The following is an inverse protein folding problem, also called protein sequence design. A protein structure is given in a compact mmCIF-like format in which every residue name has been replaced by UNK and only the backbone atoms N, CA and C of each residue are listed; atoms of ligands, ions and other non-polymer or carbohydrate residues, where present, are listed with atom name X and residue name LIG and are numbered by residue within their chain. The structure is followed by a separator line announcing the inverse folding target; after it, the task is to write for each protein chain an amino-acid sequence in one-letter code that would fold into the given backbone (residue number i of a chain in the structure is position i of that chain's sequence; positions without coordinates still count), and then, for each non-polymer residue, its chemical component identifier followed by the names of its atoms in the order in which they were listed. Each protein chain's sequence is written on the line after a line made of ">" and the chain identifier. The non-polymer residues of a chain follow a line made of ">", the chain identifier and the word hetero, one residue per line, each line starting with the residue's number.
data_IF_170476103111
#
_entry.id   IF_170476103111
#
_cell.length_a   1.000
_cell.length_b   1.000
_cell.length_c   1.000
_cell.angle_alpha   90.00
_cell.angle_beta   90.00
_cell.angle_gamma   90.00
#
_symmetry.space_group_name_H-M   'P 1'
#
loop_
_entity.id
_entity.type
_entity.pdbx_description
1 polymer ?
#
# COMPACT_ATOMS: atom_id res chain seq x y z
N UNK A 1 3.49 14.64 22.62
CA UNK A 1 5.32 14.73 21.80
C UNK A 1 4.56 13.61 20.98
N UNK A 2 4.83 13.50 19.61
CA UNK A 2 4.31 12.79 18.61
C UNK A 2 5.53 11.64 18.73
N UNK A 3 5.82 10.81 18.65
CA UNK A 3 6.87 9.29 18.38
C UNK A 3 7.36 9.56 17.27
N UNK A 4 8.39 8.87 17.02
CA UNK A 4 8.94 8.60 15.22
C UNK A 4 7.94 7.47 14.51
N UNK A 5 7.51 6.65 15.36
CA UNK A 5 6.27 5.81 14.84
C UNK A 5 5.17 6.31 14.32
N UNK A 6 4.39 7.26 14.94
CA UNK A 6 3.34 7.86 14.86
C UNK A 6 3.42 8.88 14.06
N UNK A 7 4.53 9.79 13.60
CA UNK A 7 5.00 10.47 12.39
C UNK A 7 5.18 9.91 10.91
N UNK A 8 5.85 8.63 11.33
CA UNK A 8 6.25 7.56 9.93
C UNK A 8 5.05 7.39 9.62
N UNK A 9 4.17 6.74 10.49
CA UNK A 9 2.31 5.81 10.46
C UNK A 9 1.81 6.83 9.54
N UNK A 10 1.76 8.37 9.42
CA UNK A 10 0.81 9.12 8.94
C UNK A 10 1.13 9.06 7.10
N UNK A 11 2.43 9.27 6.50
CA UNK A 11 2.96 9.28 5.60
C UNK A 11 1.96 8.27 4.73
N UNK A 12 1.36 9.07 3.22
CA UNK A 12 0.59 8.58 2.53
C UNK A 12 1.32 7.77 1.26
N UNK A 13 0.66 6.53 0.49
CA UNK A 13 1.62 6.61 -0.43
C UNK A 13 1.21 7.03 -1.58
N UNK A 14 2.18 7.72 -2.33
CA UNK A 14 1.77 9.13 -3.58
C UNK A 14 1.01 8.32 -4.72
N UNK A 15 1.01 6.88 -5.27
CA UNK A 15 0.08 6.43 -6.08
C UNK A 15 -1.25 6.27 -5.36
N UNK A 16 -1.19 5.51 -4.15
CA UNK A 16 -3.14 5.70 -3.97
C UNK A 16 -3.46 6.63 -3.80
N UNK A 17 -3.08 7.19 -2.49
CA UNK A 17 -3.56 8.66 -1.98
C UNK A 17 -4.55 9.02 -1.01
N UNK A 18 -4.99 7.68 -0.93
CA UNK A 18 -5.96 7.48 0.21
C UNK A 18 -5.44 6.80 1.55
N UNK A 19 -4.41 5.64 0.94
CA UNK A 19 -4.02 5.08 2.38
C UNK A 19 -2.40 5.30 2.43
N UNK A 20 -1.70 5.21 3.69
CA UNK A 20 -1.22 5.50 4.60
C UNK A 20 0.01 3.94 4.24
N UNK A 21 1.31 4.22 4.36
CA UNK A 21 2.35 3.41 3.86
C UNK A 21 2.56 2.20 5.20
N UNK A 22 1.73 2.41 6.57
CA UNK A 22 1.57 1.58 7.63
C UNK A 22 0.37 0.75 6.97
N UNK A 23 -0.84 1.40 6.52
CA UNK A 23 -1.93 0.56 6.11
C UNK A 23 -1.79 -0.29 5.20
N UNK A 24 -0.60 -0.13 4.17
CA UNK A 24 -0.14 -1.15 3.14
C UNK A 24 0.96 -2.06 3.49
N UNK A 25 1.45 -1.70 4.64
CA UNK A 25 2.39 -2.66 5.00
C UNK A 25 3.51 -2.50 4.57
N UNK A 26 3.95 -1.36 4.12
CA UNK A 26 5.62 -0.86 3.40
C UNK A 26 6.39 -0.37 4.75
N UNK A 27 5.22 0.14 5.35
CA UNK A 27 6.31 0.32 6.59
C UNK A 27 6.31 -1.11 7.58
N UNK A 28 7.54 -1.49 7.69
CA UNK A 28 7.95 -2.90 8.21
C UNK A 28 8.55 -2.41 9.66
N UNK A 29 9.28 -1.53 9.74
CA UNK A 29 9.28 -1.20 10.98
C UNK A 29 10.22 0.07 11.70
N UNK A 30 10.01 0.96 13.11
CA UNK A 30 10.53 1.85 13.35
C UNK A 30 11.19 1.97 14.62
N UNK A 31 12.64 2.24 14.76
CA UNK A 31 13.50 1.42 16.17
C UNK A 31 14.33 2.99 16.59
N UNK A 32 13.91 3.34 17.42
CA UNK A 32 15.08 4.71 18.18
C UNK A 32 15.75 4.27 19.29
N UNK A 33 17.26 4.27 19.06
CA UNK A 33 18.09 3.84 19.58
C UNK A 33 18.39 4.86 20.78
N UNK A 34 19.60 4.43 22.01
CA UNK A 34 19.54 5.53 23.28
C UNK A 34 20.18 6.72 22.68
N UNK A 35 20.91 6.83 21.73
CA UNK A 35 21.21 8.03 21.20
C UNK A 35 20.17 8.99 20.33
N UNK A 36 18.83 8.48 20.32
CA UNK A 36 17.98 9.40 19.72
C UNK A 36 17.93 9.17 18.45
N UNK A 37 18.58 8.32 17.36
CA UNK A 37 18.63 7.86 16.11
C UNK A 37 17.53 6.98 15.83
N UNK A 38 16.43 7.57 14.42
CA UNK A 38 15.79 6.69 14.06
C UNK A 38 16.09 5.69 13.03
N UNK A 39 15.76 5.23 13.08
CA UNK A 39 15.99 3.87 11.85
C UNK A 39 14.24 3.23 11.21
N UNK A 40 14.01 3.68 10.17
CA UNK A 40 13.06 3.45 9.83
C UNK A 40 13.07 1.91 8.42
N UNK A 41 12.64 1.18 8.69
CA UNK A 41 12.36 0.22 7.82
C UNK A 41 11.64 -0.23 6.84
N UNK A 42 11.40 0.04 5.25
CA UNK A 42 10.20 -0.03 4.73
C UNK A 42 10.53 -1.04 3.55
N UNK A 43 9.99 -1.53 3.24
CA UNK A 43 9.72 -2.99 1.81
C UNK A 43 8.55 -2.55 0.75
N UNK A 44 9.41 -2.51 -0.21
CA UNK A 44 8.72 -1.73 -1.53
C UNK A 44 7.45 -3.01 -2.14
N UNK A 45 5.79 -2.79 -2.16
CA UNK A 45 5.11 -3.70 -3.10
C UNK A 45 5.59 -4.33 -4.58
N UNK A 46 6.70 -3.91 -5.22
CA UNK A 46 7.23 -4.30 -5.87
C UNK A 46 8.68 -4.12 -6.00
N UNK A 47 9.75 -5.01 -6.63
CA UNK A 47 11.01 -4.59 -6.98
C UNK A 47 11.11 -3.46 -8.14
N UNK A 48 11.50 -2.07 -7.96
CA UNK A 48 12.04 -0.90 -8.87
C UNK A 48 10.98 -0.32 -8.42
N UNK A 49 9.98 0.06 -7.84
CA UNK A 49 8.80 1.03 -7.88
C UNK A 49 9.25 2.37 -7.49
N UNK A 50 9.18 3.50 -8.63
CA UNK A 50 9.24 4.90 -8.69
C UNK A 50 8.52 5.64 -7.35
N UNK A 51 7.53 4.68 -6.58
CA UNK A 51 7.61 5.60 -5.56
C UNK A 51 8.46 5.54 -4.12
N UNK A 52 9.02 4.74 -4.56
CA UNK A 52 10.11 4.79 -3.05
C UNK A 52 11.05 6.05 -2.70
N UNK A 53 11.20 6.22 -3.71
CA UNK A 53 12.49 7.35 -3.49
C UNK A 53 11.29 8.98 -2.84
N UNK A 54 9.94 9.00 -3.09
CA UNK A 54 9.10 9.68 -2.99
C UNK A 54 8.73 9.34 -1.56
N UNK A 55 8.40 8.41 -0.73
CA UNK A 55 7.87 7.86 0.33
C UNK A 55 9.32 8.02 0.90
N UNK A 56 10.53 8.22 0.69
CA UNK A 56 11.64 8.02 1.71
C UNK A 56 11.91 9.76 2.11
N UNK A 57 11.20 10.38 0.80
CA UNK A 57 11.30 11.55 1.27
C UNK A 57 10.33 12.36 2.51
N UNK A 58 9.29 12.35 2.10
CA UNK A 58 8.14 11.95 3.09
C UNK A 58 8.08 11.76 4.81
N UNK A 59 8.77 10.49 5.00
CA UNK A 59 9.46 9.76 5.77
C UNK A 59 10.19 10.81 6.66
N UNK A 60 11.19 11.45 5.90
CA UNK A 60 12.34 11.96 6.48
C UNK A 60 11.76 13.61 6.70
N UNK A 61 11.15 14.15 5.94
CA UNK A 61 9.83 15.32 6.23
C UNK A 61 9.15 15.08 7.54
N UNK A 62 8.07 13.96 7.71
CA UNK A 62 7.81 13.45 9.09
C UNK A 62 8.42 13.65 9.98
N UNK A 63 9.63 12.97 9.76
CA UNK A 63 10.53 13.09 11.24
C UNK A 63 11.19 14.00 11.42
N UNK A 64 11.47 14.95 10.20
CA UNK A 64 12.02 16.59 10.41
C UNK A 64 10.82 17.38 11.54
N UNK A 65 9.69 17.08 10.69
CA UNK A 65 8.87 18.06 11.68
C UNK A 65 8.14 17.59 12.58
N UNK A 66 8.60 15.88 13.23
CA UNK A 66 7.93 15.43 14.68
C UNK A 66 9.47 15.54 15.82
N UNK A 67 10.76 16.55 15.25
CA UNK A 67 11.63 16.73 15.99
C UNK A 67 12.69 15.50 16.23
N UNK A 68 12.67 14.57 14.70
CA UNK A 68 13.91 13.22 14.79
C UNK A 68 14.37 13.96 13.55
N UNK A 69 15.13 14.76 13.69
CA UNK A 69 16.49 15.34 12.81
C UNK A 69 17.13 14.28 12.36
N UNK A 70 17.81 13.01 13.46
CA UNK A 70 18.75 12.27 12.80
C UNK A 70 18.05 10.74 12.63
N UNK A 71 17.92 10.68 11.39
CA UNK A 71 16.93 9.59 10.79
C UNK A 71 17.82 9.13 9.70
N UNK A 72 17.78 7.29 9.61
CA UNK A 72 18.08 6.44 8.37
C UNK A 72 17.14 6.12 7.63
N UNK A 73 16.62 5.99 6.14
CA UNK A 73 15.79 4.74 5.96
C UNK A 73 16.21 3.68 5.11
N UNK A 74 15.79 2.65 5.54
CA UNK A 74 16.17 1.80 4.79
C UNK A 74 15.11 1.23 3.92
N UNK A 75 15.66 -0.05 2.98
CA UNK A 75 14.53 -0.58 2.21
C UNK A 75 15.29 -2.00 2.32
N UNK A 76 14.00 -2.85 2.89
CA UNK A 76 14.16 -4.42 2.79
C UNK A 76 13.42 -5.08 1.28
N UNK A 77 14.22 -6.25 1.04
CA UNK A 77 13.25 -6.91 -0.05
C UNK A 77 12.79 -8.33 0.66
N UNK A 78 13.76 -8.93 1.77
CA UNK A 78 12.95 -9.84 2.23
C UNK A 78 12.43 -9.67 3.90
N UNK A 79 11.42 -10.14 3.90
CA UNK A 79 10.33 -11.41 3.34
C UNK A 79 10.31 -10.14 2.41
N UNK A 80 9.57 -10.89 1.10
CA UNK A 80 8.85 -10.01 -0.03
C UNK A 80 7.24 -9.17 0.50
N UNK A 81 7.06 -7.97 0.32
CA UNK A 81 5.56 -7.67 0.48
C UNK A 81 4.90 -8.57 0.08
N UNK A 82 3.62 -8.52 0.95
CA UNK A 82 2.32 -9.53 0.76
C UNK A 82 1.07 -8.48 0.90
N UNK A 83 0.04 -8.45 -0.33
CA UNK A 83 -1.08 -7.93 -0.23
C UNK A 83 -1.90 -8.37 1.41
N UNK A 84 -1.41 -9.58 1.79
CA UNK A 84 -2.33 -9.65 3.02
C UNK A 84 -1.45 -9.09 4.04
N UNK A 85 -0.40 -8.16 4.15
CA UNK A 85 -0.27 -7.52 5.19
C UNK A 85 -1.24 -5.55 5.09
N UNK A 86 -1.97 -5.54 3.85
CA UNK A 86 -2.99 -4.33 3.94
C UNK A 86 -3.77 -4.55 5.34
N UNK A 87 -3.64 -3.57 5.76
CA UNK A 87 -4.37 -3.37 7.13
C UNK A 87 -6.10 -3.48 6.74
N UNK A 88 -7.20 -4.23 7.44
CA UNK A 88 -8.34 -3.53 7.77
C UNK A 88 -8.94 -2.53 7.17
N UNK A 89 -8.37 -1.23 7.52
CA UNK A 89 -8.35 -0.11 7.10
C UNK A 89 -8.01 0.64 5.82
N UNK A 90 -6.96 0.09 5.97
CA UNK A 90 -6.76 0.50 4.37
C UNK A 90 -7.34 -0.41 3.55
N UNK A 91 -7.59 -1.62 3.77
CA UNK A 91 -8.47 -2.61 2.34
C UNK A 91 -9.75 -1.45 2.22
N UNK A 92 -10.57 -0.98 3.20
CA UNK A 92 -11.92 -0.48 3.32
C UNK A 92 -11.97 1.01 2.76
N UNK A 93 -10.76 1.65 2.84
CA UNK A 93 -9.87 3.23 2.08
C UNK A 93 -9.88 2.91 0.85
N UNK A 94 -9.13 1.82 0.39
CA UNK A 94 -9.23 1.43 -1.18
C UNK A 94 -10.35 1.15 -1.49
N UNK A 95 -11.49 0.39 -0.92
CA UNK A 95 -12.72 -0.33 -1.86
C UNK A 95 -13.60 1.64 -1.75
N UNK A 96 -13.52 2.19 -0.98
CA UNK A 96 -14.11 3.67 -0.54
C UNK A 96 -13.48 4.56 -1.80
N UNK A 97 -12.85 4.34 -2.10
CA UNK A 97 -11.99 5.53 -3.69
C UNK A 97 -12.01 4.60 -4.67
N UNK A 98 -13.09 3.16 -4.58
CA UNK A 98 -13.29 2.70 -6.35
C UNK A 98 -12.08 1.85 -6.60
N UNK A 99 -11.28 1.46 -5.66
CA UNK A 99 -10.50 0.41 -5.99
C UNK A 99 -10.71 -1.05 -5.54
N UNK A 100 -10.62 -1.96 -5.66
CA UNK A 100 -10.51 -3.10 -5.25
C UNK A 100 -9.89 -4.12 -4.43
N UNK A 101 -9.75 -4.23 -3.36
CA UNK A 101 -8.30 -4.79 -2.24
C UNK A 101 -8.83 -5.93 -3.20
N UNK A 102 -7.17 -6.46 -2.91
CA UNK A 102 -6.71 -7.98 -3.00
C UNK A 102 -7.43 -8.97 -2.37
N UNK A 103 -7.61 -10.17 -2.68
CA UNK A 103 -7.85 -11.56 -2.14
C UNK A 103 -6.89 -11.86 -1.60
N UNK A 104 -7.03 -12.79 -0.58
CA UNK A 104 -5.83 -13.53 0.25
C UNK A 104 -5.14 -14.14 -0.86
N UNK A 105 -3.81 -13.54 -0.37
CA UNK A 105 -2.76 -14.24 -1.27
C UNK A 105 -2.24 -15.80 -1.34
N UNK A 106 -2.79 -16.75 -0.12
CA UNK A 106 -2.79 -18.06 0.02
C UNK A 106 -3.53 -19.23 -0.79
N UNK A 107 -5.02 -18.43 -1.28
CA UNK A 107 -5.94 -19.45 -2.22
C UNK A 107 -5.07 -19.81 -2.99
N UNK A 108 -4.72 -20.98 -3.59
CA UNK A 108 -4.83 -21.28 -4.53
C UNK A 108 -5.73 -21.97 -5.03
N UNK A 109 -7.20 -21.25 -5.43
CA UNK A 109 -8.22 -21.49 -5.72
C UNK A 109 -8.43 -20.69 -7.23
N UNK A 110 -8.38 -21.17 -8.19
CA UNK A 110 -9.25 -20.89 -9.51
C UNK A 110 -10.00 -19.17 -9.45
N UNK A 111 -9.42 -18.17 -10.23
CA UNK A 111 -9.94 -16.92 -10.21
C UNK A 111 -10.97 -16.57 -9.02
N UNK A 112 -10.46 -15.87 -7.89
CA UNK A 112 -11.25 -15.46 -6.86
C UNK A 112 -11.84 -14.16 -7.99
N UNK A 113 -12.87 -13.99 -8.15
CA UNK A 113 -13.78 -12.81 -9.10
C UNK A 113 -13.21 -11.59 -8.07
N UNK A 114 -12.62 -10.77 -8.91
CA UNK A 114 -12.72 -9.14 -7.76
C UNK A 114 -13.88 -8.35 -7.67
N UNK A 115 -14.24 -8.40 -6.91
CA UNK A 115 -15.71 -7.81 -6.66
C UNK A 115 -15.72 -6.49 -7.09
N UNK A 116 -17.07 -6.31 -7.73
CA UNK A 116 -17.44 -4.86 -8.51
C UNK A 116 -17.63 -4.00 -7.13
N UNK A 117 -16.77 -2.87 -7.41
CA UNK A 117 -16.80 -1.64 -6.24
C UNK A 117 -18.06 -0.59 -6.60
N UNK A 118 -18.69 -0.64 -7.64
CA UNK A 118 -19.60 0.21 -8.11
C UNK A 118 -21.44 -0.57 -7.29
N UNK A 119 -21.37 -1.82 -7.78
CA UNK A 119 -22.37 -3.08 -7.22
C UNK A 119 -22.41 -4.01 -6.39
N UNK A 120 -20.81 -4.11 -6.62
CA UNK A 120 -20.89 -5.90 -5.31
C UNK A 120 -21.22 -6.78 -6.38
N UNK A 121 -20.57 -6.69 -7.06
CA UNK A 121 -20.94 -7.99 -7.77
C UNK A 121 -19.78 -9.16 -8.14
N UNK A 122 -19.76 -10.34 -8.01
CA UNK A 122 -18.23 -11.12 -8.46
C UNK A 122 -18.31 -11.27 -10.13
N UNK A 123 -19.52 -10.79 -10.86
CA UNK A 123 -19.29 -10.90 -12.62
C UNK A 123 -18.51 -9.86 -12.85
N UNK A 124 -17.29 -10.38 -12.48
CA UNK A 124 -15.96 -9.35 -13.53
C UNK A 124 -14.95 -9.89 -14.66
N UNK A 125 -14.41 -8.99 -15.14
CA UNK A 125 -13.57 -9.69 -16.05
C UNK A 125 -12.65 -8.81 -16.10
N UNK A 126 -10.74 -9.19 -16.68
CA UNK A 126 -9.68 -8.58 -16.34
C UNK A 126 -9.51 -7.83 -17.76
N UNK A 127 -9.78 -6.41 -17.92
CA UNK A 127 -9.48 -5.89 -19.02
C UNK A 127 -7.98 -5.79 -19.43
N UNK A 128 -7.41 -5.18 -18.25
CA UNK A 128 -5.78 -5.01 -18.47
C UNK A 128 -5.11 -5.86 -17.19
N UNK A 129 -3.58 -6.12 -17.42
CA UNK A 129 -2.69 -6.25 -16.38
C UNK A 129 -2.13 -4.93 -15.87
N UNK A 130 -2.50 -3.86 -16.81
CA UNK A 130 -2.07 -2.51 -16.19
C UNK A 130 -3.03 -1.77 -16.28
N UNK A 131 -3.11 -1.14 -14.63
CA UNK A 131 -3.96 -0.02 -14.25
C UNK A 131 -3.42 1.43 -14.13
N UNK A 132 -3.55 2.26 -13.75
CA UNK A 132 -3.19 3.59 -14.02
C UNK A 132 -2.00 3.71 -13.13
N UNK A 133 -1.50 2.33 -12.52
CA UNK A 133 -0.12 2.50 -11.65
C UNK A 133 0.22 0.71 -11.73
N UNK A 134 1.84 0.74 -11.83
CA UNK A 134 2.18 -0.80 -12.03
C UNK A 134 1.61 -1.72 -10.78
N UNK A 135 1.20 -1.50 -9.65
CA UNK A 135 0.37 -2.30 -8.53
C UNK A 135 -1.07 -2.56 -8.80
N UNK A 136 -1.56 -1.66 -9.88
CA UNK A 136 -2.83 -2.28 -10.40
C UNK A 136 -3.35 -2.83 -11.40
N UNK A 137 -4.47 -3.44 -11.62
CA UNK A 137 -5.01 -3.97 -13.07
C UNK A 137 -6.39 -3.26 -13.20
N UNK A 138 -6.85 -3.16 -14.37
CA UNK A 138 -8.06 -2.70 -14.97
C UNK A 138 -8.88 -3.83 -14.73
N UNK A 139 -9.97 -3.26 -14.46
CA UNK A 139 -11.10 -4.58 -14.48
C UNK A 139 -12.89 -3.96 -14.75
N UNK A 140 -13.48 -4.36 -15.90
CA UNK A 140 -14.94 -4.25 -16.05
C UNK A 140 -15.89 -4.78 -15.02
N UNK A 141 -16.84 -4.45 -14.90
CA UNK A 141 -17.88 -5.06 -14.21
C UNK A 141 -19.10 -5.63 -15.39
N UNK A 142 -19.43 -6.92 -15.57
CA UNK A 142 -20.40 -7.59 -16.49
C UNK A 142 -21.94 -7.27 -16.03
N UNK A 143 -21.75 -7.02 -15.12
CA UNK A 143 -23.03 -6.76 -14.31
C UNK A 143 -23.41 -5.10 -14.20
N UNK A 144 -22.63 -4.66 -13.73
CA UNK A 144 -23.24 -2.75 -13.99
C UNK A 144 -22.50 -2.32 -15.51
N UNK A 145 -21.53 -2.49 -15.56
CA UNK A 145 -20.78 -2.43 -16.77
C UNK A 145 -19.28 -1.20 -16.77
N UNK A 146 -19.51 -1.16 -15.53
CA UNK A 146 -18.58 0.19 -14.79
C UNK A 146 -17.54 -0.37 -14.90
N UNK A 147 -16.25 -0.25 -15.49
CA UNK A 147 -14.61 -0.08 -15.50
C UNK A 147 -14.24 0.82 -13.99
N UNK A 148 -13.38 -0.58 -13.53
CA UNK A 148 -12.61 0.15 -11.91
C UNK A 148 -11.08 -0.60 -11.78
N UNK A 149 -10.72 0.03 -10.87
CA UNK A 149 -8.90 -0.46 -10.39
C UNK A 149 -9.31 -1.52 -9.38
N UNK A 150 -8.25 -2.75 -9.61
CA UNK A 150 -7.72 -3.51 -8.48
C UNK A 150 -6.96 -3.50 -8.27
N UNK A 151 -5.91 -3.73 -6.73
CA UNK A 151 -4.71 -4.13 -6.64
C UNK A 151 -4.50 -5.59 -7.18
N UNK A 152 -3.36 -5.86 -7.44
CA UNK A 152 -2.93 -7.19 -7.97
C UNK A 152 -2.34 -7.76 -6.71
N UNK A 153 -2.82 -9.15 -6.44
CA UNK A 153 -2.46 -10.18 -5.84
C UNK A 153 -0.50 -10.40 -5.62
N UNK A 154 -0.30 -10.54 -4.61
CA UNK A 154 1.41 -10.56 -4.67
C UNK A 154 1.43 -11.46 -3.36
#
# INVERSE_FOLDING_TARGET
>A
MVTAREAVATVVDPELRVVTIAELGILRDVETDDRGHVTVTITPTYTGCPAMDVIREDIGAALRAAGHADHNVQTVFAPAWSTDWISPEGRAKLAAAGIAPPGPSKSVTLTIAVRCTHCGSPETEQLSRFGSTACKALWRCRTCGEPFDAIKAY
#
